data_IF_878449037889
#
_entry.id   IF_878449037889
#
_cell.length_a   1.000
_cell.length_b   1.000
_cell.length_c   1.000
_cell.angle_alpha   90.00
_cell.angle_beta   90.00
_cell.angle_gamma   90.00
#
_symmetry.space_group_name_H-M   'P 1'
#
loop_
_entity.id
_entity.type
_entity.pdbx_description
1 polymer ?
#
# COMPACT_ATOMS: atom_id res chain seq x y z
N UNK A 1 -24.50 9.58 -19.20
CA UNK A 1 -24.82 8.29 -18.40
C UNK A 1 -23.82 7.26 -18.75
N UNK A 2 -22.99 6.77 -17.91
CA UNK A 2 -23.28 5.87 -16.57
C UNK A 2 -22.03 5.54 -16.18
N UNK A 3 -21.69 6.27 -14.75
CA UNK A 3 -21.70 5.17 -13.98
C UNK A 3 -21.05 3.72 -13.78
N UNK A 4 -19.79 4.10 -13.18
CA UNK A 4 -18.92 2.72 -12.77
C UNK A 4 -19.99 2.95 -11.55
N UNK A 5 -20.91 1.57 -11.30
CA UNK A 5 -21.73 1.48 -10.10
C UNK A 5 -20.45 0.23 -9.67
N UNK A 6 -19.58 0.76 -8.62
CA UNK A 6 -18.64 -0.30 -8.22
C UNK A 6 -20.00 0.01 -6.46
N UNK A 7 -21.02 -1.31 -6.63
CA UNK A 7 -21.74 -1.19 -5.70
C UNK A 7 -20.91 -1.47 -4.12
N UNK A 8 -20.24 -0.44 -3.70
CA UNK A 8 -19.61 -0.78 -2.36
C UNK A 8 -21.48 -0.92 -1.30
N UNK A 9 -21.86 -1.77 -0.95
CA UNK A 9 -22.21 -2.19 -0.39
C UNK A 9 -22.17 -1.65 0.91
N UNK A 10 -22.39 -0.44 1.55
CA UNK A 10 -22.35 -0.16 2.60
C UNK A 10 -23.25 -0.96 3.89
N UNK A 11 -22.54 -2.24 4.46
CA UNK A 11 -22.09 -2.88 5.63
C UNK A 11 -21.99 -1.80 6.56
N UNK A 12 -23.14 -0.75 7.19
CA UNK A 12 -22.96 0.07 8.18
C UNK A 12 -22.66 -1.38 9.25
N UNK A 13 -21.08 -1.39 9.51
CA UNK A 13 -20.92 -1.96 11.07
C UNK A 13 -21.67 -1.51 12.52
N UNK A 14 -22.05 -1.73 12.61
CA UNK A 14 -21.93 -0.97 14.42
C UNK A 14 -20.78 -1.14 14.69
N UNK A 15 -19.50 -0.83 14.69
CA UNK A 15 -18.69 -0.59 15.95
C UNK A 15 -18.78 -1.14 17.27
N UNK A 16 -18.86 -2.14 17.68
CA UNK A 16 -18.09 -2.82 19.04
C UNK A 16 -16.99 -2.40 18.84
N UNK A 17 -16.43 -1.86 20.17
CA UNK A 17 -15.21 -1.50 20.38
C UNK A 17 -14.10 -2.72 20.23
N UNK A 18 -13.82 -2.64 18.93
CA UNK A 18 -12.67 -4.38 18.86
C UNK A 18 -11.21 -3.64 19.58
N UNK A 19 -11.38 -4.67 20.96
CA UNK A 19 -10.26 -4.55 21.68
C UNK A 19 -9.04 -4.70 21.03
N UNK A 20 -7.82 -4.19 21.10
CA UNK A 20 -6.32 -3.84 20.84
C UNK A 20 -5.84 -5.15 20.37
N UNK A 21 -6.37 -5.88 21.14
CA UNK A 21 -5.74 -7.28 20.79
C UNK A 21 -6.25 -8.25 19.55
N UNK A 22 -7.24 -7.41 18.99
CA UNK A 22 -8.05 -8.06 18.24
C UNK A 22 -7.44 -7.65 16.55
N UNK A 23 -6.83 -6.02 16.86
CA UNK A 23 -6.32 -5.63 15.64
C UNK A 23 -4.88 -6.31 14.94
N UNK A 24 -5.04 -6.57 13.25
CA UNK A 24 -4.16 -7.15 12.51
C UNK A 24 -2.75 -5.76 12.91
N UNK A 25 -1.80 -6.53 12.84
CA UNK A 25 -0.62 -5.61 13.12
C UNK A 25 0.13 -5.35 12.02
N UNK A 26 0.09 -4.36 11.10
CA UNK A 26 1.37 -3.82 10.56
C UNK A 26 2.27 -3.08 10.26
N UNK A 27 3.14 -3.66 9.72
CA UNK A 27 4.39 -2.94 8.97
C UNK A 27 4.39 -2.14 8.10
N UNK A 28 4.11 -0.88 7.82
CA UNK A 28 4.36 0.41 6.96
C UNK A 28 5.79 0.50 6.21
N UNK A 29 5.88 -0.05 5.05
CA UNK A 29 7.38 0.38 4.34
C UNK A 29 7.28 1.47 3.58
N UNK A 30 8.58 2.39 3.72
CA UNK A 30 8.13 4.09 3.05
C UNK A 30 9.70 4.35 2.75
N UNK A 31 9.45 5.71 1.33
CA UNK A 31 11.11 5.95 1.33
C UNK A 31 10.82 7.31 0.96
N UNK A 32 9.74 7.45 1.15
CA UNK A 32 9.29 9.42 0.82
C UNK A 32 8.30 10.08 1.58
N UNK A 33 7.26 10.88 1.47
CA UNK A 33 6.59 11.63 1.94
C UNK A 33 5.32 10.99 2.82
N UNK A 34 5.36 9.94 2.85
CA UNK A 34 4.33 9.28 3.61
C UNK A 34 2.92 9.43 3.68
N UNK A 35 2.71 10.12 2.42
CA UNK A 35 1.59 10.07 2.49
C UNK A 35 0.19 9.17 2.32
N UNK A 36 0.46 7.85 1.88
CA UNK A 36 0.09 6.70 1.94
C UNK A 36 0.00 6.41 3.35
N UNK A 37 1.07 6.28 4.29
CA UNK A 37 0.82 5.99 5.36
C UNK A 37 0.25 6.77 6.49
N UNK A 38 0.03 8.21 6.03
CA UNK A 38 -1.04 9.09 6.94
C UNK A 38 -2.14 8.62 6.59
N UNK A 39 -2.72 8.18 5.66
CA UNK A 39 -4.04 7.12 5.51
C UNK A 39 -3.93 6.22 5.83
N UNK A 40 -3.22 5.08 5.91
CA UNK A 40 -3.62 4.18 7.01
C UNK A 40 -3.58 4.59 7.96
N UNK A 41 -2.99 5.34 8.76
CA UNK A 41 -2.93 5.68 10.48
C UNK A 41 -4.49 6.58 10.41
N UNK A 42 -4.77 7.63 9.39
CA UNK A 42 -6.28 7.94 9.79
C UNK A 42 -7.48 6.85 9.16
N UNK A 43 -7.59 5.34 8.94
CA UNK A 43 -8.06 4.64 8.89
C UNK A 43 -8.27 3.14 9.14
N UNK A 44 -6.96 3.21 10.29
CA UNK A 44 -7.04 1.51 11.00
C UNK A 44 -7.80 1.48 11.86
N UNK A 45 -8.97 2.52 12.44
CA UNK A 45 -9.81 2.44 12.99
C UNK A 45 -10.76 1.76 12.59
N UNK A 46 -11.36 1.98 11.11
CA UNK A 46 -12.11 1.81 10.00
C UNK A 46 -12.40 0.42 9.36
N UNK A 47 -10.82 -0.15 9.86
CA UNK A 47 -10.25 -1.02 8.78
C UNK A 47 -9.69 -2.35 9.74
N UNK A 48 -10.19 -1.54 11.47
CA UNK A 48 -9.77 -2.68 12.20
C UNK A 48 -7.79 -3.63 11.98
N UNK A 49 -7.13 -2.65 11.91
CA UNK A 49 -5.62 -2.95 11.36
C UNK A 49 -5.02 -1.99 12.78
N UNK A 50 -4.00 -1.92 12.75
CA UNK A 50 -3.26 -0.95 13.41
C UNK A 50 -1.57 -0.61 13.30
N UNK A 51 -1.23 0.40 13.23
CA UNK A 51 0.23 0.66 12.00
C UNK A 51 0.86 0.29 13.34
N UNK A 52 1.83 -0.32 13.56
CA UNK A 52 2.28 -0.85 14.52
C UNK A 52 3.83 -0.60 14.55
N UNK A 53 4.33 -0.75 13.07
CA UNK A 53 5.51 -0.30 12.88
C UNK A 53 6.09 0.37 11.51
N UNK A 54 7.04 1.37 11.57
CA UNK A 54 7.22 2.14 10.12
C UNK A 54 8.65 1.88 9.98
N UNK A 55 8.80 1.28 8.52
CA UNK A 55 10.23 1.27 8.57
C UNK A 55 10.48 1.93 7.24
N UNK A 56 11.91 2.43 7.34
CA UNK A 56 12.10 3.47 5.76
C UNK A 56 13.70 2.96 5.46
N UNK A 57 13.93 2.87 4.16
CA UNK A 57 15.49 2.71 3.78
C UNK A 57 16.02 3.71 3.60
N UNK A 58 15.76 5.07 4.21
CA UNK A 58 16.17 6.32 4.23
C UNK A 58 15.68 7.19 4.81
N UNK A 59 16.22 8.86 5.48
CA UNK A 59 15.89 9.58 5.72
C UNK A 59 14.88 10.31 5.30
N UNK A 60 13.84 10.31 5.51
CA UNK A 60 12.58 10.91 5.01
C UNK A 60 11.34 11.30 5.89
N UNK A 61 10.15 12.15 5.53
CA UNK A 61 9.27 12.72 5.81
C UNK A 61 8.48 11.95 6.64
N UNK A 62 8.01 10.61 5.90
CA UNK A 62 7.49 9.38 6.38
C UNK A 62 8.07 9.30 8.38
N UNK A 63 8.85 9.10 8.58
CA UNK A 63 9.73 9.53 9.69
C UNK A 63 9.38 9.91 10.86
N UNK A 64 8.92 11.27 10.48
CA UNK A 64 8.65 12.21 10.81
C UNK A 64 6.64 12.14 11.52
N UNK A 65 6.06 11.77 9.88
CA UNK A 65 4.84 11.57 10.83
C UNK A 65 4.46 10.34 11.79
N UNK A 66 5.40 9.27 11.58
CA UNK A 66 5.52 8.49 12.35
C UNK A 66 5.85 8.80 14.10
N UNK A 67 6.61 9.79 14.20
CA UNK A 67 6.84 9.74 15.52
C UNK A 67 5.84 11.07 15.80
N UNK A 68 5.22 11.42 15.25
CA UNK A 68 3.95 12.61 15.45
C UNK A 68 2.89 12.15 16.14
N UNK A 69 2.51 10.35 15.41
CA UNK A 69 1.57 9.93 15.90
C UNK A 69 2.18 8.85 17.18
N UNK A 70 3.41 8.84 17.39
CA UNK A 70 4.21 7.88 18.58
C UNK A 70 3.97 6.62 17.97
N UNK A 71 4.49 6.74 16.86
CA UNK A 71 4.45 5.03 15.76
C UNK A 71 6.02 4.95 15.99
N UNK A 72 6.47 3.61 16.51
CA UNK A 72 7.58 2.94 16.22
C UNK A 72 8.23 2.76 14.98
N UNK A 73 9.72 3.63 14.88
CA UNK A 73 10.00 3.51 13.58
C UNK A 73 11.63 3.25 13.51
N UNK A 74 11.97 1.86 12.51
CA UNK A 74 13.04 2.00 12.05
C UNK A 74 13.56 2.65 10.34
N UNK A 75 14.83 3.18 10.65
CA UNK A 75 15.75 3.35 9.66
C UNK A 75 16.45 2.54 9.40
N UNK A 76 16.94 1.73 8.20
CA UNK A 76 17.26 0.87 7.91
C UNK A 76 17.37 0.58 6.93
N UNK A 77 18.90 -0.19 5.96
CA UNK A 77 19.12 -0.72 4.72
C UNK A 77 18.96 -2.20 4.90
N UNK A 78 19.21 -2.74 6.37
CA UNK A 78 19.73 -4.52 6.70
C UNK A 78 18.38 -4.98 7.28
N UNK A 79 18.29 -6.07 5.93
CA UNK A 79 16.79 -6.95 6.03
C UNK A 79 17.07 -7.68 7.45
N UNK A 80 18.43 -7.96 7.82
CA UNK A 80 18.11 -8.99 9.25
C UNK A 80 17.60 -7.69 10.47
N UNK A 81 17.75 -6.53 10.49
CA UNK A 81 17.52 -5.53 11.58
C UNK A 81 15.85 -5.57 11.65
N UNK A 82 15.57 -5.51 9.81
CA UNK A 82 14.52 -5.26 9.67
C UNK A 82 13.36 -6.34 9.80
N UNK A 83 13.85 -7.63 9.48
CA UNK A 83 13.23 -9.01 9.98
C UNK A 83 13.04 -9.07 11.73
N UNK A 84 13.95 -8.56 12.54
CA UNK A 84 13.98 -8.89 13.84
C UNK A 84 12.80 -7.59 14.30
N UNK A 85 13.14 -6.42 13.44
CA UNK A 85 12.11 -5.42 14.45
C UNK A 85 10.32 -6.03 14.01
N UNK A 86 10.14 -6.63 13.00
CA UNK A 86 8.88 -7.32 12.58
C UNK A 86 8.66 -8.23 13.57
N UNK A 87 9.77 -8.97 13.71
CA UNK A 87 9.32 -10.17 15.14
C UNK A 87 8.73 -9.19 16.48
N UNK A 88 9.76 -9.04 16.77
CA UNK A 88 9.44 -7.61 18.38
C UNK A 88 8.31 -7.01 18.32
N UNK A 89 7.68 -6.40 17.25
CA UNK A 89 6.35 -5.97 16.88
C UNK A 89 5.20 -6.66 16.96
N UNK A 90 5.50 -7.83 16.67
CA UNK A 90 4.74 -8.95 16.47
C UNK A 90 3.70 -8.53 15.24
N UNK A 91 4.63 -8.31 14.10
CA UNK A 91 3.54 -8.30 12.68
C UNK A 91 2.93 -9.07 12.16
N UNK A 92 1.85 -8.81 11.26
CA UNK A 92 1.00 -10.14 10.62
C UNK A 92 1.65 -9.31 9.10
N UNK A 93 1.10 -8.51 8.97
CA UNK A 93 1.06 -8.16 7.46
C UNK A 93 2.16 -6.65 7.74
N UNK A 94 3.24 -6.62 6.32
CA UNK A 94 3.82 -5.83 5.60
C UNK A 94 3.14 -5.28 4.46
N UNK A 95 3.02 -3.95 4.61
CA UNK A 95 2.19 -2.69 3.87
C UNK A 95 4.09 -2.09 2.80
N UNK A 96 4.04 -2.35 1.20
CA UNK A 96 4.67 -1.27 0.91
C UNK A 96 3.88 -0.16 0.40
N UNK A 97 4.64 0.98 0.80
CA UNK A 97 3.37 2.70 0.92
C UNK A 97 4.38 3.57 -0.27
N UNK A 98 5.33 3.09 -1.18
CA UNK A 98 5.96 4.15 -1.80
C UNK A 98 7.18 3.70 -1.15
N UNK A 99 7.50 2.21 -1.12
CA UNK A 99 9.23 1.34 -0.96
C UNK A 99 9.72 1.64 -2.13
N UNK A 100 11.00 2.17 -2.25
CA UNK A 100 11.45 2.00 -3.26
C UNK A 100 12.71 0.71 -3.50
N UNK A 101 13.09 0.27 -2.04
CA UNK A 101 13.96 -0.96 -2.08
C UNK A 101 13.51 -2.14 -2.81
N UNK A 102 14.38 -2.86 -3.11
CA UNK A 102 13.44 -4.22 -3.55
C UNK A 102 13.51 -5.16 -2.59
N UNK A 103 12.20 -6.27 -2.09
CA UNK A 103 12.81 -6.69 -0.86
C UNK A 103 13.40 -8.20 -1.03
N UNK A 104 13.85 -8.96 -0.79
CA UNK A 104 14.80 -9.59 -1.17
C UNK A 104 14.24 -11.27 -1.30
N UNK A 105 14.32 -12.10 -1.94
CA UNK A 105 14.03 -13.62 -1.98
C UNK A 105 13.55 -13.98 -0.63
N UNK A 106 14.19 -14.17 0.21
CA UNK A 106 13.77 -14.60 1.51
C UNK A 106 13.19 -14.31 2.64
N UNK A 107 13.03 -12.76 2.10
CA UNK A 107 11.87 -12.28 2.90
C UNK A 107 10.66 -12.55 1.76
N UNK A 108 10.36 -12.14 1.32
CA UNK A 108 9.18 -12.56 0.31
C UNK A 108 8.60 -14.39 0.74
N UNK A 109 9.51 -14.77 0.28
CA UNK A 109 9.35 -16.22 0.95
C UNK A 109 8.94 -16.44 2.20
N UNK A 110 9.73 -16.21 3.04
CA UNK A 110 9.40 -16.08 4.85
C UNK A 110 7.79 -15.65 5.00
N UNK A 111 7.72 -14.58 4.62
CA UNK A 111 6.17 -13.74 4.33
C UNK A 111 5.59 -13.51 3.28
N UNK A 112 5.56 -14.95 2.86
CA UNK A 112 4.60 -15.46 1.18
C UNK A 112 3.29 -14.80 1.82
N UNK A 113 2.42 -14.15 1.29
CA UNK A 113 1.17 -13.71 0.89
C UNK A 113 1.24 -13.20 2.41
N UNK A 114 2.02 -12.56 2.85
CA UNK A 114 1.68 -11.22 4.17
C UNK A 114 2.44 -9.67 4.07
N UNK A 115 2.96 -10.12 2.62
CA UNK A 115 3.91 -8.57 2.49
C UNK A 115 2.74 -8.22 1.09
N UNK A 116 2.23 -6.89 0.84
CA UNK A 116 1.51 -6.41 -0.23
C UNK A 116 2.11 -5.12 -0.32
N UNK A 117 1.90 -4.48 -1.82
CA UNK A 117 2.21 -3.62 -2.39
C UNK A 117 1.05 -2.64 -3.48
N UNK A 118 1.62 -1.57 -3.11
CA UNK A 118 0.21 -0.49 -3.89
C UNK A 118 0.92 0.19 -4.61
N UNK A 119 0.88 -0.45 -6.13
CA UNK A 119 1.29 0.29 -7.37
C UNK A 119 0.76 1.10 -8.06
N UNK A 120 0.97 2.26 -8.62
CA UNK A 120 0.63 3.48 -9.53
C UNK A 120 0.10 3.12 -10.87
N UNK A 121 -0.54 1.66 -11.16
CA UNK A 121 -0.65 1.28 -12.61
C UNK A 121 -1.76 0.12 -12.51
N UNK A 122 -2.43 0.15 -13.47
CA UNK A 122 -3.45 -1.22 -13.70
C UNK A 122 -2.08 -2.75 -13.77
N UNK A 123 -1.51 -3.19 -12.90
CA UNK A 123 -0.77 -4.09 -13.73
C UNK A 123 -1.27 -5.70 -14.27
N UNK A 124 -0.35 -6.07 -15.21
CA UNK A 124 0.78 -5.91 -15.41
C UNK A 124 1.74 -4.81 -16.52
N UNK A 125 0.32 -3.85 -16.86
CA UNK A 125 1.07 -2.92 -17.63
C UNK A 125 1.28 -1.60 -16.68
N UNK A 126 2.60 -1.28 -17.52
CA UNK A 126 3.49 -0.02 -16.31
C UNK A 126 3.92 -0.69 -14.75
N UNK A 127 4.30 -2.09 -14.94
CA UNK A 127 5.19 -2.26 -13.81
C UNK A 127 6.52 -2.92 -14.26
N UNK A 128 7.36 -3.21 -13.00
CA UNK A 128 8.47 -3.86 -13.28
C UNK A 128 9.48 -2.88 -12.96
N UNK A 129 10.85 -3.24 -13.15
CA UNK A 129 11.87 -2.20 -12.51
C UNK A 129 11.66 -1.11 -13.42
N UNK A 130 12.03 -0.11 -12.83
CA UNK A 130 11.91 1.22 -13.00
C UNK A 130 11.25 1.98 -12.83
N UNK A 131 9.70 1.33 -12.60
CA UNK A 131 8.16 1.74 -12.96
C UNK A 131 8.14 2.25 -11.25
N UNK A 132 8.07 3.61 -11.33
CA UNK A 132 8.56 3.88 -9.88
C UNK A 132 7.16 5.60 -9.70
N UNK A 133 6.74 6.31 -9.43
CA UNK A 133 6.65 7.39 -8.79
C UNK A 133 5.87 7.96 -9.98
N UNK A 134 6.23 9.47 -10.45
CA UNK A 134 6.08 10.12 -12.04
C UNK A 134 6.20 9.46 -12.97
N UNK A 135 7.12 8.51 -13.22
CA UNK A 135 7.38 7.55 -14.49
C UNK A 135 6.25 6.13 -15.27
N UNK A 136 5.27 5.71 -14.00
CA UNK A 136 4.40 5.28 -14.51
C UNK A 136 3.48 5.81 -15.24
N UNK A 137 3.24 7.53 -14.75
CA UNK A 137 2.21 8.27 -15.52
C UNK A 137 2.57 8.60 -16.65
N UNK A 138 4.28 8.80 -16.82
CA UNK A 138 4.41 9.35 -18.16
C UNK A 138 4.64 7.95 -19.11
N UNK A 139 5.09 7.05 -18.47
CA UNK A 139 4.87 6.33 -19.18
C UNK A 139 3.07 5.73 -19.72
N UNK A 140 2.13 5.47 -18.54
CA UNK A 140 0.89 5.18 -18.87
C UNK A 140 0.28 6.73 -20.19
N UNK A 141 0.91 7.85 -20.41
CA UNK A 141 0.23 8.76 -21.19
C UNK A 141 0.98 8.93 -22.31
N UNK A 142 2.17 7.93 -22.74
CA UNK A 142 3.09 7.93 -23.69
C UNK A 142 2.64 6.58 -24.29
N UNK A 143 1.62 6.10 -23.48
CA UNK A 143 1.34 4.66 -24.38
C UNK A 143 -0.03 5.31 -24.85
N UNK A 144 -0.23 6.51 -24.86
CA UNK A 144 -2.03 6.71 -25.16
C UNK A 144 -3.10 5.65 -24.80
N UNK A 145 -2.77 5.17 -23.32
CA UNK A 145 -4.13 4.33 -22.84
C UNK A 145 -5.10 5.05 -22.32
N UNK A 146 -6.21 4.50 -22.24
CA UNK A 146 -7.78 5.34 -21.85
C UNK A 146 -8.01 4.99 -20.70
N UNK A 147 -7.13 4.66 -19.74
CA UNK A 147 -7.58 3.82 -18.56
C UNK A 147 -6.19 4.14 -17.95
N UNK A 148 -5.97 4.73 -16.60
CA UNK A 148 -4.64 4.29 -15.82
C UNK A 148 -5.33 3.65 -14.22
N UNK A 149 -4.89 3.85 -13.16
CA UNK A 149 -5.04 3.44 -11.92
C UNK A 149 -4.03 2.39 -11.16
N UNK A 150 -4.74 2.25 -9.85
CA UNK A 150 -3.41 1.78 -9.07
C UNK A 150 -3.94 0.33 -8.76
N UNK A 151 -2.93 -0.91 -8.62
CA UNK A 151 -3.05 -2.04 -7.97
C UNK A 151 -2.82 -2.65 -6.83
N UNK A 152 -3.51 -3.27 -5.87
CA UNK A 152 -2.98 -3.80 -4.89
C UNK A 152 -2.55 -5.34 -5.16
N UNK A 153 -1.28 -6.01 -4.64
CA UNK A 153 -0.90 -7.51 -5.34
C UNK A 153 0.03 -7.65 -3.87
N UNK A 154 0.17 -8.57 -4.02
CA UNK A 154 1.59 -9.88 -2.90
C UNK A 154 2.19 -9.39 -3.77
N UNK A 155 3.33 -9.17 -2.80
CA UNK A 155 4.99 -9.14 -3.17
C UNK A 155 5.43 -10.98 -3.66
N UNK A 156 6.01 -10.94 -4.71
CA UNK A 156 7.02 -11.68 -4.81
C UNK A 156 9.02 -11.44 -5.29
N UNK A 157 9.42 -12.66 -5.10
CA UNK A 157 11.01 -12.25 -6.06
C UNK A 157 11.22 -11.77 -7.13
N UNK A 158 10.03 -11.31 -8.02
CA UNK A 158 9.89 -10.60 -9.07
C UNK A 158 9.14 -9.54 -8.71
N UNK A 159 9.65 -8.17 -9.34
CA UNK A 159 9.37 -6.78 -8.98
C UNK A 159 7.82 -6.87 -9.71
N UNK A 160 6.62 -6.53 -9.09
CA UNK A 160 5.86 -6.38 -9.30
C UNK A 160 4.92 -7.99 -10.03
N UNK A 161 5.63 -8.42 -9.84
CA UNK A 161 5.13 -10.16 -10.68
C UNK A 161 3.94 -10.84 -9.43
N UNK A 162 3.79 -10.41 -8.45
CA UNK A 162 2.75 -11.67 -7.63
C UNK A 162 1.39 -11.33 -7.56
N UNK A 163 0.84 -11.67 -7.39
CA UNK A 163 -0.65 -12.44 -7.31
C UNK A 163 -1.73 -11.15 -7.32
N UNK A 164 -2.36 -10.43 -8.24
CA UNK A 164 -3.13 -9.14 -7.69
C UNK A 164 -4.29 -9.11 -6.94
N UNK A 165 -4.56 -8.82 -5.83
CA UNK A 165 -5.79 -8.53 -4.75
C UNK A 165 -6.86 -7.80 -5.07
N UNK A 166 -6.48 -6.44 -5.50
CA UNK A 166 -7.22 -5.32 -6.62
C UNK A 166 -7.01 -4.17 -6.97
N UNK A 167 -7.82 -3.90 -8.47
CA UNK A 167 -7.11 -2.63 -8.66
C UNK A 167 -8.32 -1.83 -8.99
N UNK A 168 -8.20 -0.42 -8.88
CA UNK A 168 -8.83 0.52 -9.02
C UNK A 168 -8.77 1.38 -10.25
N UNK A 169 -9.20 2.18 -10.71
CA UNK A 169 -9.57 2.33 -12.23
C UNK A 169 -10.03 3.43 -12.16
N UNK A 170 -9.16 5.05 -12.99
CA UNK A 170 -9.38 6.41 -13.37
C UNK A 170 -9.22 6.11 -15.18
N UNK A 171 -10.38 7.46 -15.81
CA UNK A 171 -10.08 7.69 -16.81
C UNK A 171 -9.03 8.49 -16.98
N UNK A 172 -7.95 8.31 -17.98
CA UNK A 172 -6.91 8.96 -18.58
C UNK A 172 -7.93 10.49 -19.67
N UNK A 173 -7.79 11.82 -19.37
CA UNK A 173 -7.74 13.02 -20.20
C UNK A 173 -7.13 13.62 -20.77
N UNK A 174 -8.07 13.84 -22.41
CA UNK A 174 -6.77 14.38 -22.73
C UNK A 174 -5.65 15.33 -22.63
N UNK A 175 -6.11 16.24 -21.83
CA UNK A 175 -5.06 17.29 -21.53
C UNK A 175 -4.52 16.99 -19.96
N UNK A 176 -4.76 15.42 -19.60
CA UNK A 176 -3.71 15.09 -18.77
C UNK A 176 -2.05 15.54 -18.29
N UNK A 177 -1.93 16.05 -17.46
CA UNK A 177 -0.26 16.03 -17.08
C UNK A 177 0.08 14.94 -16.61
N UNK A 178 1.66 14.39 -16.29
CA UNK A 178 1.80 13.09 -15.58
C UNK A 178 1.17 13.80 -14.31
N UNK A 179 1.55 14.58 -13.20
CA UNK A 179 0.89 14.72 -12.25
C UNK A 179 -0.46 14.89 -12.02
N UNK A 180 -1.38 15.55 -12.82
CA UNK A 180 -2.49 15.82 -12.56
C UNK A 180 -3.21 13.93 -12.76
N UNK A 181 -2.63 13.04 -13.27
CA UNK A 181 -2.97 12.03 -12.91
C UNK A 181 -2.64 10.76 -12.31
N UNK A 182 -1.35 11.35 -11.91
CA UNK A 182 -0.85 11.25 -10.55
C UNK A 182 -1.22 10.79 -9.39
N UNK A 183 -1.78 12.54 -9.28
CA UNK A 183 -2.65 12.52 -7.68
C UNK A 183 -3.98 12.17 -7.96
N UNK A 184 -4.72 12.05 -9.21
CA UNK A 184 -6.03 11.17 -9.39
C UNK A 184 -5.99 9.78 -9.14
N UNK A 185 -4.86 8.73 -9.70
CA UNK A 185 -4.61 8.13 -9.08
C UNK A 185 -4.40 8.05 -7.45
N UNK A 186 -3.38 8.40 -6.72
CA UNK A 186 -3.15 8.68 -5.36
C UNK A 186 -4.23 8.47 -4.92
N UNK A 187 -5.83 9.31 -5.17
CA UNK A 187 -6.66 9.23 -4.70
C UNK A 187 -7.66 7.89 -4.44
N UNK A 188 -7.37 7.31 -5.40
CA UNK A 188 -7.82 5.59 -5.53
C UNK A 188 -7.06 4.52 -4.62
N UNK A 189 -5.88 5.10 -4.66
CA UNK A 189 -5.05 3.91 -3.70
C UNK A 189 -5.25 4.40 -1.79
N UNK A 190 -5.28 5.51 -1.71
CA UNK A 190 -6.07 6.12 -0.44
C UNK A 190 -7.60 5.53 -0.04
N UNK A 191 -7.93 5.37 -1.19
CA UNK A 191 -9.46 4.40 -0.90
C UNK A 191 -9.12 2.53 -0.60
N UNK A 192 -7.82 2.21 -1.69
CA UNK A 192 -8.10 0.70 -2.31
C UNK A 192 -7.48 0.11 -1.34
N UNK A 193 -5.97 1.08 -0.61
CA UNK A 193 -5.05 0.17 0.12
C UNK A 193 -5.75 -0.07 1.40
N UNK A 194 -6.63 0.55 2.26
CA UNK A 194 -7.07 0.24 3.46
C UNK A 194 -8.20 -0.48 3.49
N UNK A 195 -9.05 -0.65 2.26
CA UNK A 195 -10.00 -1.41 2.35
C UNK A 195 -9.80 -2.82 1.97
N UNK A 196 -8.53 -3.12 1.23
CA UNK A 196 -7.84 -4.27 0.81
C UNK A 196 -7.18 -4.95 2.00
N UNK A 197 -6.67 -4.15 2.79
CA UNK A 197 -6.09 -4.78 4.12
C UNK A 197 -7.03 -5.14 5.13
N UNK A 198 -7.95 -4.74 4.92
CA UNK A 198 -9.91 -4.66 5.90
C UNK A 198 -9.95 -6.39 5.81
N UNK A 199 -10.16 -6.21 4.43
CA UNK A 199 -10.68 -7.47 3.12
C UNK A 199 -9.88 -8.59 4.45
N UNK A 200 -8.39 -8.57 3.87
CA UNK A 200 -7.66 -9.66 4.36
C UNK A 200 -7.59 -9.85 5.86
N UNK A 201 -7.87 -8.88 6.55
CA UNK A 201 -7.81 -9.36 8.39
C UNK A 201 -8.91 -9.80 8.39
N UNK A 202 -10.14 -9.17 7.65
CA UNK A 202 -11.32 -10.62 7.68
C UNK A 202 -11.15 -11.74 7.60
N UNK A 203 -10.54 -12.06 6.23
CA UNK A 203 -10.09 -13.44 5.71
C UNK A 203 -9.17 -14.56 6.69
N UNK A 204 -8.54 -13.57 7.40
CA UNK A 204 -7.33 -14.51 8.40
C UNK A 204 -8.00 -14.77 9.43
N UNK A 205 -8.90 -13.75 9.97
CA UNK A 205 -9.40 -14.51 11.67
C UNK A 205 -10.91 -15.13 11.62
N UNK A 206 -11.28 -15.65 9.75
CA UNK A 206 -12.45 -16.25 9.44
C UNK A 206 -11.90 -17.25 10.31
#
# INVERSE_FOLDING_TARGET
>A
MNAVSLIIKQKVFLYEDISMEERMQIAVFVSGTGTTLQTLIDKQDQYGFQVALVVANCTCLALERAATCCIPSVETKDWTEIDNALLNHKIDMIVLAGFLAIVPRWICEKWERHIINIHPSLLPKHGGKGMYGIHVQESVLKAKDTEAGCTVHYVSAEVDGGGIIAQAKVEVKPDDTPEILSARVQEQEKILLPYVIGELKNKWYE
#
